data_IF_525876423394
#
_entry.id   IF_525876423394
#
_cell.length_a   1.000
_cell.length_b   1.000
_cell.length_c   1.000
_cell.angle_alpha   90.00
_cell.angle_beta   90.00
_cell.angle_gamma   90.00
#
_symmetry.space_group_name_H-M   'P 1'
#
loop_
_entity.id
_entity.type
_entity.pdbx_description
1 polymer ?
#
# COMPACT_ATOMS: atom_id res chain seq x y z
N UNK A 1 -60.89 30.91 -41.58
CA UNK A 1 -59.79 29.54 -41.87
C UNK A 1 -58.55 30.72 -42.02
N UNK A 2 -57.62 30.76 -41.28
CA UNK A 2 -55.84 31.69 -41.78
C UNK A 2 -54.94 30.64 -42.64
N UNK A 3 -54.66 31.54 -43.10
CA UNK A 3 -54.02 30.92 -44.65
C UNK A 3 -52.75 31.92 -44.57
N UNK A 4 -51.42 31.13 -44.37
CA UNK A 4 -50.29 32.41 -44.42
C UNK A 4 -50.01 32.30 -45.62
N UNK A 5 -50.48 34.07 -45.87
CA UNK A 5 -50.16 34.39 -47.45
C UNK A 5 -48.48 34.15 -48.21
N UNK A 6 -47.77 33.35 -47.05
CA UNK A 6 -46.06 34.06 -47.08
C UNK A 6 -46.06 32.88 -47.49
N UNK A 7 -45.99 31.23 -47.12
CA UNK A 7 -45.73 30.05 -46.78
C UNK A 7 -46.76 29.04 -47.47
N UNK A 8 -47.98 29.60 -47.53
CA UNK A 8 -49.56 28.39 -47.99
C UNK A 8 -49.55 27.28 -46.87
N UNK A 9 -48.63 27.51 -45.90
CA UNK A 9 -48.98 26.11 -44.86
C UNK A 9 -50.31 26.59 -43.83
N UNK A 10 -51.35 25.28 -43.86
CA UNK A 10 -52.07 25.46 -43.26
C UNK A 10 -51.84 24.24 -41.91
N UNK A 11 -52.05 24.73 -40.76
CA UNK A 11 -51.56 24.14 -39.94
C UNK A 11 -53.29 24.36 -39.44
N UNK A 12 -53.37 22.63 -39.59
CA UNK A 12 -55.57 22.23 -38.82
C UNK A 12 -54.68 22.05 -37.14
N UNK A 13 -55.90 23.28 -36.70
CA UNK A 13 -55.47 23.12 -35.69
C UNK A 13 -55.87 21.86 -34.76
N UNK A 14 -54.93 20.79 -33.87
CA UNK A 14 -55.54 20.70 -32.52
C UNK A 14 -56.18 21.51 -32.05
N UNK A 15 -58.05 20.65 -32.12
CA UNK A 15 -58.74 21.25 -30.86
C UNK A 15 -58.76 20.95 -29.88
N UNK A 16 -57.82 21.82 -28.89
CA UNK A 16 -57.48 22.25 -27.19
C UNK A 16 -56.99 23.11 -27.14
N UNK A 17 -56.77 24.71 -27.45
CA UNK A 17 -56.25 25.63 -26.42
C UNK A 17 -57.37 26.61 -27.11
N UNK A 18 -58.54 27.50 -26.08
CA UNK A 18 -59.03 28.30 -26.51
C UNK A 18 -57.97 29.78 -26.65
N UNK A 19 -57.99 30.47 -27.69
CA UNK A 19 -57.15 31.37 -27.91
C UNK A 19 -57.34 32.36 -26.53
N UNK A 20 -56.47 32.72 -25.85
CA UNK A 20 -56.39 33.59 -24.42
C UNK A 20 -55.38 33.99 -23.94
N UNK A 21 -55.17 35.30 -23.87
CA UNK A 21 -54.18 35.71 -23.12
C UNK A 21 -53.30 35.35 -22.42
N UNK A 22 -52.21 35.35 -22.56
CA UNK A 22 -51.30 34.23 -21.72
C UNK A 22 -50.96 35.12 -20.46
N UNK A 23 -51.49 36.00 -19.76
CA UNK A 23 -50.97 36.94 -19.33
C UNK A 23 -52.42 36.85 -17.91
N UNK A 24 -53.45 37.19 -18.58
CA UNK A 24 -54.56 37.35 -17.97
C UNK A 24 -55.90 36.07 -18.00
N UNK A 25 -55.83 35.36 -19.31
CA UNK A 25 -56.51 34.88 -19.95
C UNK A 25 -58.09 34.73 -20.39
N UNK A 26 -57.68 36.04 -20.31
CA UNK A 26 -58.84 36.90 -21.36
C UNK A 26 -59.09 36.07 -22.53
N UNK A 27 -60.51 36.48 -23.41
CA UNK A 27 -60.18 35.51 -24.28
C UNK A 27 -60.96 36.75 -25.58
N UNK A 28 -61.50 37.96 -24.80
CA UNK A 28 -62.09 38.96 -25.70
C UNK A 28 -60.37 39.86 -25.95
N UNK A 29 -60.28 40.66 -27.35
CA UNK A 29 -59.89 41.70 -27.71
C UNK A 29 -58.18 41.32 -27.69
N UNK A 30 -57.65 40.25 -28.27
CA UNK A 30 -56.81 39.35 -28.48
C UNK A 30 -55.77 39.91 -29.86
N UNK A 31 -54.38 39.55 -29.35
CA UNK A 31 -53.47 40.43 -30.35
C UNK A 31 -52.30 39.41 -30.01
N UNK A 32 -51.90 38.97 -31.57
CA UNK A 32 -50.88 37.61 -31.28
C UNK A 32 -49.53 38.66 -32.39
N UNK A 33 -48.94 38.27 -31.67
CA UNK A 33 -47.67 39.09 -31.65
C UNK A 33 -46.76 38.51 -33.39
N UNK A 34 -46.67 39.30 -33.86
CA UNK A 34 -45.82 38.21 -35.41
C UNK A 34 -44.78 38.00 -35.62
N UNK A 35 -43.58 38.76 -34.44
CA UNK A 35 -42.15 37.95 -34.40
C UNK A 35 -42.31 36.48 -33.75
N UNK A 36 -43.24 36.30 -32.59
CA UNK A 36 -42.26 35.13 -31.73
C UNK A 36 -44.11 34.55 -31.72
N UNK A 37 -45.43 35.06 -32.34
CA UNK A 37 -47.08 34.52 -32.00
C UNK A 37 -46.93 34.31 -30.17
N UNK A 38 -47.02 35.15 -29.00
CA UNK A 38 -47.18 35.56 -28.01
C UNK A 38 -48.80 35.95 -28.16
N UNK A 39 -49.47 35.43 -27.47
CA UNK A 39 -51.20 36.30 -27.60
C UNK A 39 -51.13 37.29 -26.07
N UNK A 40 -51.54 38.53 -26.41
CA UNK A 40 -51.60 39.63 -25.39
C UNK A 40 -53.34 39.88 -25.43
N UNK A 41 -53.55 40.44 -24.08
CA UNK A 41 -55.26 40.83 -24.48
C UNK A 41 -54.48 42.80 -24.76
N UNK A 42 -55.34 43.41 -25.57
CA UNK A 42 -55.62 44.97 -25.64
C UNK A 42 -55.39 45.58 -24.97
N UNK A 43 -55.09 47.19 -25.58
CA UNK A 43 -54.79 48.06 -24.74
C UNK A 43 -55.40 48.44 -23.97
N UNK A 44 -56.80 48.15 -24.11
CA UNK A 44 -58.12 48.91 -22.93
C UNK A 44 -58.51 47.58 -22.07
N UNK A 45 -57.75 46.54 -22.08
CA UNK A 45 -57.67 45.57 -21.05
C UNK A 45 -56.87 45.71 -20.34
N UNK A 46 -56.12 44.81 -19.94
CA UNK A 46 -54.52 44.62 -19.05
C UNK A 46 -53.58 45.30 -19.45
N UNK A 47 -53.18 45.45 -20.95
CA UNK A 47 -52.45 45.92 -22.44
C UNK A 47 -51.53 44.87 -22.29
N UNK A 48 -51.41 43.66 -22.38
CA UNK A 48 -50.47 42.35 -22.38
C UNK A 48 -49.77 42.37 -23.96
N UNK A 49 -49.81 42.62 -24.89
CA UNK A 49 -49.68 42.29 -25.76
C UNK A 49 -48.58 44.17 -26.01
N UNK A 50 -48.95 45.40 -25.32
CA UNK A 50 -48.20 46.00 -24.86
C UNK A 50 -47.16 46.16 -24.28
N UNK A 51 -47.23 45.44 -23.24
CA UNK A 51 -46.22 45.28 -22.00
C UNK A 51 -45.33 43.89 -22.81
N UNK A 52 -45.90 42.97 -23.99
CA UNK A 52 -44.73 41.99 -24.72
C UNK A 52 -43.95 42.74 -25.32
N UNK A 53 -44.01 43.95 -25.91
CA UNK A 53 -43.72 44.61 -26.76
C UNK A 53 -42.55 45.53 -26.45
N UNK A 54 -42.70 45.98 -24.70
CA UNK A 54 -41.90 46.74 -24.26
C UNK A 54 -40.66 45.76 -23.44
N UNK A 55 -40.81 44.69 -23.40
CA UNK A 55 -39.80 43.69 -22.89
C UNK A 55 -39.01 42.62 -23.73
N UNK A 56 -39.84 42.51 -25.39
CA UNK A 56 -39.24 41.84 -26.28
C UNK A 56 -38.83 43.19 -27.46
N UNK A 57 -38.79 44.25 -27.16
CA UNK A 57 -39.07 44.43 -28.76
C UNK A 57 -39.68 44.18 -30.07
N UNK A 58 -40.34 43.35 -29.75
CA UNK A 58 -41.78 42.82 -30.95
C UNK A 58 -42.54 44.36 -31.22
N UNK A 59 -42.25 44.53 -32.65
CA UNK A 59 -42.81 45.70 -33.07
C UNK A 59 -44.34 45.77 -33.55
N UNK A 60 -44.28 44.52 -34.05
CA UNK A 60 -45.43 43.93 -34.98
C UNK A 60 -46.87 43.12 -34.16
N UNK A 61 -48.07 43.30 -34.19
CA UNK A 61 -49.15 42.36 -33.37
C UNK A 61 -50.41 42.88 -33.75
N UNK A 62 -51.17 41.29 -34.59
CA UNK A 62 -52.43 40.98 -35.00
C UNK A 62 -53.40 40.70 -34.64
N UNK A 63 -54.63 41.74 -34.65
CA UNK A 63 -55.76 41.70 -33.59
C UNK A 63 -56.44 40.24 -34.58
N UNK A 64 -56.83 39.04 -33.39
CA UNK A 64 -57.21 37.90 -34.37
C UNK A 64 -58.65 37.86 -35.03
N UNK A 65 -59.12 38.92 -34.21
CA UNK A 65 -60.66 38.92 -34.85
C UNK A 65 -60.47 40.08 -35.54
N UNK A 66 -60.20 40.80 -36.22
CA UNK A 66 -60.45 42.02 -37.16
C UNK A 66 -58.92 42.22 -38.33
N UNK A 67 -58.22 41.21 -37.80
CA UNK A 67 -57.13 40.72 -39.38
C UNK A 67 -56.27 42.52 -38.91
N UNK A 68 -56.44 43.52 -38.31
CA UNK A 68 -55.70 44.60 -37.98
C UNK A 68 -54.71 44.53 -37.74
N UNK A 69 -53.73 45.12 -38.35
CA UNK A 69 -52.05 44.62 -38.12
C UNK A 69 -51.95 46.36 -36.99
N UNK A 70 -50.96 46.10 -35.20
CA UNK A 70 -50.57 47.54 -35.06
C UNK A 70 -49.29 47.20 -35.27
N UNK A 71 -48.61 48.73 -35.02
CA UNK A 71 -47.46 48.69 -35.19
C UNK A 71 -46.86 49.32 -34.35
N UNK A 72 -46.22 49.03 -33.00
CA UNK A 72 -45.74 50.06 -31.40
C UNK A 72 -44.83 50.65 -31.42
N UNK A 73 -44.05 50.47 -32.84
CA UNK A 73 -43.09 51.25 -32.62
C UNK A 73 -43.41 52.75 -33.48
N UNK A 74 -44.02 52.61 -34.64
CA UNK A 74 -45.08 53.61 -35.19
C UNK A 74 -46.07 54.26 -34.17
N UNK A 75 -46.57 53.71 -33.41
CA UNK A 75 -47.98 53.79 -33.05
C UNK A 75 -49.14 54.24 -33.58
N UNK A 76 -49.13 53.49 -34.87
CA UNK A 76 -50.46 53.38 -35.99
C UNK A 76 -50.53 52.59 -36.31
N UNK A 77 -51.50 52.00 -37.29
CA UNK A 77 -52.42 51.21 -37.78
C UNK A 77 -51.49 50.55 -39.37
N UNK A 78 -51.00 49.52 -39.38
CA UNK A 78 -50.17 49.51 -41.00
C UNK A 78 -51.38 48.95 -41.77
N UNK A 79 -51.53 49.94 -42.55
CA UNK A 79 -52.56 49.56 -43.57
C UNK A 79 -51.48 49.06 -45.17
N UNK A 80 -52.49 48.48 -44.84
CA UNK A 80 -51.67 47.04 -46.02
C UNK A 80 -52.81 47.44 -47.09
N UNK A 81 -51.86 47.62 -48.69
CA UNK A 81 -52.50 47.72 -49.63
C UNK A 81 -52.96 46.68 -50.05
N UNK A 82 -54.56 46.16 -50.09
CA UNK A 82 -55.50 45.48 -50.39
C UNK A 82 -54.98 44.89 -50.99
N UNK A 83 -54.44 44.37 -52.08
CA UNK A 83 -54.42 43.51 -53.32
C UNK A 83 -55.59 42.43 -53.07
N UNK A 84 -56.73 42.68 -54.85
CA UNK A 84 -57.76 42.05 -54.75
C UNK A 84 -57.45 40.44 -54.89
N UNK A 85 -58.38 39.82 -54.04
CA UNK A 85 -57.73 38.28 -54.25
C UNK A 85 -58.33 37.71 -55.75
N UNK A 86 -58.40 38.29 -56.91
CA UNK A 86 -58.21 37.65 -57.90
C UNK A 86 -57.48 37.67 -59.12
N UNK A 87 -56.95 39.03 -59.18
CA UNK A 87 -55.72 39.84 -59.77
C UNK A 87 -54.59 40.45 -59.47
N UNK A 88 -53.36 39.76 -59.29
CA UNK A 88 -52.24 40.68 -58.04
C UNK A 88 -51.95 42.21 -58.97
N UNK A 89 -52.80 42.76 -59.22
CA UNK A 89 -52.96 44.56 -59.79
C UNK A 89 -52.80 44.92 -58.51
N UNK A 90 -51.87 46.07 -58.07
CA UNK A 90 -51.36 47.03 -57.34
C UNK A 90 -52.70 48.25 -58.30
N UNK A 91 -53.57 48.47 -57.41
CA UNK A 91 -54.70 49.66 -57.62
C UNK A 91 -53.80 51.12 -56.79
N UNK A 92 -53.28 51.91 -58.14
CA UNK A 92 -52.41 53.15 -57.64
C UNK A 92 -53.85 53.95 -58.16
N UNK A 93 -54.09 54.43 -57.41
CA UNK A 93 -55.05 55.38 -57.72
C UNK A 93 -54.76 56.83 -57.95
N UNK A 94 -53.94 57.02 -59.25
CA UNK A 94 -53.79 58.55 -59.52
C UNK A 94 -53.41 58.54 -61.10
N UNK A 95 -54.58 58.68 -62.13
CA UNK A 95 -54.64 58.80 -63.26
C UNK A 95 -54.01 60.36 -63.49
N UNK A 96 -53.03 60.60 -63.60
CA UNK A 96 -52.49 62.10 -64.35
C UNK A 96 -51.46 61.71 -65.35
N UNK A 97 -52.21 62.62 -66.75
CA UNK A 97 -51.54 62.19 -68.13
C UNK A 97 -50.17 63.95 -68.27
N UNK A 98 -48.76 63.31 -68.07
CA UNK A 98 -47.84 63.98 -68.06
C UNK A 98 -46.88 63.23 -68.37
N UNK A 99 -46.02 62.05 -69.54
CA UNK A 99 -46.04 60.78 -69.67
C UNK A 99 -43.92 61.60 -69.45
N UNK A 100 -43.79 62.70 -69.84
CA UNK A 100 -42.32 63.60 -70.24
C UNK A 100 -41.36 63.92 -69.00
N UNK A 101 -43.03 64.72 -67.75
CA UNK A 101 -42.15 64.92 -66.94
C UNK A 101 -42.12 64.05 -65.49
N UNK A 102 -42.64 63.25 -66.13
CA UNK A 102 -42.17 62.18 -65.03
C UNK A 102 -41.30 61.06 -65.16
N UNK A 103 -40.40 60.31 -66.38
CA UNK A 103 -39.31 60.17 -66.42
C UNK A 103 -38.23 60.94 -65.65
N UNK A 104 -37.93 61.67 -66.00
CA UNK A 104 -37.01 62.78 -65.50
C UNK A 104 -36.90 63.11 -63.83
N UNK A 105 -38.13 63.29 -63.69
CA UNK A 105 -38.12 63.13 -62.19
C UNK A 105 -37.94 62.08 -61.51
N UNK A 106 -38.64 60.54 -62.13
CA UNK A 106 -38.32 59.47 -61.86
C UNK A 106 -36.53 58.65 -61.44
N UNK A 107 -35.75 59.39 -62.60
CA UNK A 107 -34.88 59.20 -62.80
C UNK A 107 -34.02 60.11 -60.97
N UNK A 108 -34.35 60.85 -61.14
CA UNK A 108 -33.75 62.34 -60.00
C UNK A 108 -34.13 61.72 -58.59
N UNK A 109 -35.39 60.80 -58.46
CA UNK A 109 -36.36 60.04 -57.53
C UNK A 109 -35.35 58.64 -57.16
N UNK A 110 -35.16 57.77 -58.12
CA UNK A 110 -34.45 56.90 -58.09
C UNK A 110 -33.14 56.88 -57.49
N UNK A 111 -32.51 57.74 -58.09
CA UNK A 111 -31.25 58.23 -58.29
C UNK A 111 -30.84 58.65 -56.09
N UNK A 112 -32.00 59.36 -56.00
CA UNK A 112 -31.88 59.55 -54.42
C UNK A 112 -32.04 58.35 -53.83
N UNK A 113 -32.86 57.09 -54.02
CA UNK A 113 -33.51 56.36 -53.55
C UNK A 113 -31.97 55.40 -53.90
N UNK A 114 -31.28 55.22 -54.54
CA UNK A 114 -29.73 53.86 -54.66
C UNK A 114 -28.85 54.84 -53.69
N UNK A 115 -29.08 56.37 -53.56
CA UNK A 115 -28.16 56.85 -52.44
C UNK A 115 -28.51 56.27 -51.10
N UNK A 116 -29.53 56.59 -51.13
CA UNK A 116 -29.89 56.19 -49.65
C UNK A 116 -30.18 55.32 -49.16
N UNK A 117 -30.14 53.53 -50.10
CA UNK A 117 -29.86 52.26 -49.71
C UNK A 117 -28.30 52.17 -49.62
N UNK A 118 -27.66 53.06 -50.46
CA UNK A 118 -26.38 52.63 -50.53
C UNK A 118 -25.48 52.87 -49.48
N UNK A 119 -26.08 54.38 -48.90
CA UNK A 119 -25.49 54.91 -47.49
C UNK A 119 -26.05 54.07 -46.87
N UNK A 120 -27.21 53.65 -46.74
CA UNK A 120 -27.76 52.16 -45.12
C UNK A 120 -26.82 51.18 -45.77
N UNK A 121 -26.86 50.74 -46.53
CA UNK A 121 -25.60 49.50 -46.64
C UNK A 121 -24.17 49.56 -46.56
N UNK A 122 -24.07 51.04 -46.21
CA UNK A 122 -22.50 51.44 -46.28
C UNK A 122 -22.47 51.17 -44.79
N UNK A 123 -23.72 51.93 -43.87
CA UNK A 123 -23.62 52.42 -42.74
C UNK A 123 -23.28 50.91 -41.77
N UNK A 124 -24.14 49.79 -42.12
CA UNK A 124 -24.63 48.33 -41.91
C UNK A 124 -23.11 47.45 -41.89
N UNK A 125 -22.68 47.78 -43.20
CA UNK A 125 -21.17 47.18 -43.41
C UNK A 125 -20.18 48.01 -42.27
N UNK A 126 -19.90 49.23 -42.18
CA UNK A 126 -18.98 49.76 -41.37
C UNK A 126 -19.21 49.26 -39.63
N UNK A 127 -20.96 49.40 -39.33
CA UNK A 127 -21.25 48.93 -38.40
C UNK A 127 -20.58 47.41 -37.51
N UNK A 128 -20.98 46.40 -38.49
CA UNK A 128 -20.73 45.32 -38.17
C UNK A 128 -18.91 44.68 -38.62
N UNK A 129 -17.92 45.55 -39.30
CA UNK A 129 -17.28 45.48 -39.49
C UNK A 129 -16.46 45.79 -37.96
N UNK A 130 -16.66 47.08 -37.61
CA UNK A 130 -16.54 47.85 -36.47
C UNK A 130 -16.87 46.38 -35.26
N UNK A 131 -17.97 46.11 -35.03
CA UNK A 131 -18.21 44.97 -34.43
C UNK A 131 -18.05 43.85 -34.35
N UNK A 132 -17.48 43.06 -35.45
CA UNK A 132 -16.76 42.34 -35.18
C UNK A 132 -14.86 42.63 -35.03
N UNK A 133 -14.33 43.94 -35.17
CA UNK A 133 -13.27 44.30 -35.15
C UNK A 133 -13.45 44.38 -33.35
N UNK A 134 -13.95 44.55 -32.58
CA UNK A 134 -14.15 44.95 -31.23
C UNK A 134 -14.28 43.64 -30.90
N UNK A 135 -15.31 42.36 -31.00
CA UNK A 135 -15.18 41.05 -30.29
C UNK A 135 -13.94 40.65 -30.43
N UNK A 136 -13.11 40.46 -32.04
CA UNK A 136 -11.79 40.06 -32.03
C UNK A 136 -10.73 40.81 -31.32
N UNK A 137 -10.71 42.08 -31.18
CA UNK A 137 -9.96 42.64 -29.63
C UNK A 137 -9.97 42.46 -28.69
N UNK A 138 -11.07 41.64 -27.67
CA UNK A 138 -12.16 41.41 -26.67
C UNK A 138 -11.16 39.91 -26.50
N UNK A 139 -11.28 38.95 -28.05
CA UNK A 139 -11.14 37.47 -27.92
C UNK A 139 -9.58 37.50 -27.70
N UNK A 140 -8.83 38.40 -28.57
CA UNK A 140 -7.15 38.46 -28.33
C UNK A 140 -6.63 38.85 -27.00
N UNK A 141 -7.42 40.10 -25.99
CA UNK A 141 -7.00 40.42 -24.80
C UNK A 141 -7.33 39.06 -23.66
N UNK A 142 -8.32 38.66 -23.83
CA UNK A 142 -8.80 37.10 -23.62
C UNK A 142 -7.67 36.17 -23.23
N UNK A 143 -7.14 35.96 -24.63
CA UNK A 143 -5.88 34.94 -25.12
C UNK A 143 -4.94 35.20 -24.24
N UNK A 144 -4.60 36.98 -24.53
CA UNK A 144 -3.22 37.26 -23.78
C UNK A 144 -3.13 37.02 -22.23
N UNK A 145 -4.95 37.54 -21.62
CA UNK A 145 -4.54 37.37 -20.50
C UNK A 145 -3.98 35.87 -19.85
N UNK A 146 -4.88 34.66 -20.37
CA UNK A 146 -5.26 33.24 -20.55
C UNK A 146 -3.27 33.30 -20.26
N UNK A 147 -2.63 33.39 -21.65
CA UNK A 147 -1.23 33.14 -22.03
C UNK A 147 -0.34 34.08 -20.45
N UNK A 148 -0.48 34.67 -20.51
CA UNK A 148 0.14 35.35 -18.89
C UNK A 148 -0.57 34.37 -18.00
N UNK A 149 -1.25 34.08 -17.31
CA UNK A 149 -1.94 33.59 -16.45
C UNK A 149 -1.06 32.12 -16.47
N UNK A 150 -1.16 31.42 -17.74
CA UNK A 150 -0.69 30.21 -17.75
C UNK A 150 1.06 30.26 -17.90
N UNK A 151 1.88 31.45 -18.30
CA UNK A 151 3.22 31.37 -17.96
C UNK A 151 3.77 31.72 -16.57
N UNK A 152 2.70 32.21 -16.01
CA UNK A 152 3.04 32.49 -14.42
C UNK A 152 2.91 31.27 -13.65
N UNK A 153 1.79 30.16 -14.18
CA UNK A 153 1.49 29.15 -13.46
C UNK A 153 2.57 28.31 -13.65
N UNK A 154 3.17 28.25 -15.30
CA UNK A 154 4.66 27.38 -15.38
C UNK A 154 5.52 27.46 -14.96
N UNK A 155 5.84 29.05 -14.51
CA UNK A 155 7.24 29.42 -13.94
C UNK A 155 6.70 28.87 -12.93
N UNK A 156 6.07 28.81 -11.85
CA UNK A 156 6.18 28.61 -10.28
C UNK A 156 6.21 27.14 -10.28
N UNK A 157 5.62 26.21 -11.02
CA UNK A 157 5.19 24.47 -11.58
C UNK A 157 6.90 24.62 -11.46
N UNK A 158 7.70 25.19 -12.36
CA UNK A 158 9.43 25.25 -12.94
C UNK A 158 10.27 25.58 -11.43
N UNK A 159 9.66 26.66 -10.75
CA UNK A 159 10.61 26.59 -9.60
C UNK A 159 10.37 25.63 -8.54
N UNK A 160 8.75 25.39 -8.52
CA UNK A 160 8.94 23.52 -7.43
C UNK A 160 9.31 22.41 -7.69
N UNK A 161 9.51 22.40 -8.49
CA UNK A 161 10.51 21.34 -9.65
C UNK A 161 11.56 21.45 -9.41
N UNK A 162 12.45 22.71 -9.27
CA UNK A 162 14.04 22.43 -9.02
C UNK A 162 13.85 22.63 -7.69
N UNK A 163 13.55 22.58 -6.61
CA UNK A 163 12.84 22.66 -5.33
C UNK A 163 13.15 21.75 -5.15
N UNK A 164 12.14 20.51 -5.38
CA UNK A 164 11.83 19.05 -5.23
C UNK A 164 13.32 18.10 -5.61
N UNK A 165 13.45 18.36 -7.07
CA UNK A 165 15.09 18.10 -7.17
C UNK A 165 16.22 18.35 -6.42
N UNK A 166 16.25 19.41 -5.99
CA UNK A 166 17.08 19.46 -4.94
C UNK A 166 17.20 18.90 -3.60
N UNK A 167 15.76 18.73 -3.02
CA UNK A 167 15.30 18.09 -1.93
C UNK A 167 16.21 16.47 -2.23
N UNK A 168 15.42 16.02 -3.45
CA UNK A 168 15.52 14.70 -3.47
C UNK A 168 17.06 14.44 -3.64
N UNK A 169 18.36 15.63 -4.08
CA UNK A 169 19.36 15.04 -3.97
C UNK A 169 19.95 15.12 -2.93
N UNK A 170 19.38 16.24 -1.45
CA UNK A 170 19.71 16.16 -0.34
C UNK A 170 19.24 14.65 0.32
N UNK A 171 18.38 14.30 0.20
CA UNK A 171 17.59 12.92 0.68
C UNK A 171 18.67 11.72 0.57
N UNK A 172 18.84 11.38 -1.06
CA UNK A 172 20.13 10.95 -1.51
C UNK A 172 21.51 10.67 -0.98
N UNK A 173 21.98 12.19 -0.55
CA UNK A 173 23.28 12.27 -0.28
C UNK A 173 23.18 11.85 1.12
N UNK A 174 22.16 12.35 1.88
CA UNK A 174 21.60 11.93 3.06
C UNK A 174 21.77 10.41 3.78
N UNK A 175 20.85 9.95 2.63
CA UNK A 175 21.27 7.58 2.71
C UNK A 175 22.38 7.33 2.70
N UNK A 176 22.86 8.06 1.36
CA UNK A 176 24.75 7.04 1.46
C UNK A 176 25.25 7.11 2.40
N UNK A 177 25.34 8.48 3.15
CA UNK A 177 26.27 9.18 4.27
C UNK A 177 26.08 7.92 5.35
N UNK A 178 23.94 7.98 5.35
CA UNK A 178 23.57 7.05 6.95
C UNK A 178 24.05 5.80 6.49
N UNK A 179 24.11 4.94 4.97
CA UNK A 179 24.91 3.88 4.73
C UNK A 179 26.12 3.82 4.99
N UNK A 180 27.17 4.51 4.42
CA UNK A 180 28.39 4.37 4.98
C UNK A 180 28.94 4.47 6.56
N UNK A 181 27.79 5.50 7.20
CA UNK A 181 28.28 4.73 8.50
C UNK A 181 28.19 3.65 9.02
N UNK A 182 26.30 3.21 8.41
CA UNK A 182 25.97 1.99 8.93
C UNK A 182 27.41 0.78 8.31
N UNK A 183 27.88 0.71 7.76
CA UNK A 183 28.57 -0.22 7.40
C UNK A 183 30.19 -0.27 7.87
N UNK A 184 30.34 0.86 8.13
CA UNK A 184 31.98 1.66 9.13
C UNK A 184 31.15 0.65 10.71
N UNK A 185 30.39 0.72 11.24
CA UNK A 185 29.85 0.53 12.38
C UNK A 185 29.45 -1.00 12.38
N UNK A 186 29.38 -1.89 11.21
CA UNK A 186 28.77 -3.40 10.95
C UNK A 186 30.47 -3.56 11.02
N UNK A 187 31.49 -3.01 10.06
CA UNK A 187 32.60 -3.27 10.33
C UNK A 187 33.60 -3.51 11.55
N UNK A 188 33.32 -2.61 11.78
CA UNK A 188 34.07 -1.89 13.45
C UNK A 188 32.97 -3.34 13.89
N UNK A 189 32.32 -3.85 14.49
CA UNK A 189 31.41 -5.10 15.20
C UNK A 189 31.78 -6.00 14.82
N UNK A 190 32.00 -5.97 13.23
CA UNK A 190 32.54 -7.34 13.14
C UNK A 190 33.77 -8.27 13.51
N UNK A 191 34.71 -6.86 13.15
CA UNK A 191 36.34 -7.34 13.51
C UNK A 191 36.54 -7.47 15.44
N UNK A 192 35.48 -6.55 16.18
CA UNK A 192 35.23 -6.63 17.49
C UNK A 192 35.09 -8.00 17.72
N UNK A 193 34.20 -8.93 17.20
CA UNK A 193 33.56 -10.10 17.47
C UNK A 193 34.76 -11.22 16.71
N UNK A 194 34.91 -10.85 15.48
CA UNK A 194 36.20 -11.75 15.20
C UNK A 194 37.47 -11.99 16.04
N UNK A 195 37.96 -11.02 16.49
CA UNK A 195 39.02 -10.97 17.88
C UNK A 195 38.62 -11.90 18.79
N UNK A 196 36.96 -11.50 19.41
CA UNK A 196 36.98 -12.18 20.57
C UNK A 196 36.73 -13.51 20.31
N UNK A 197 35.86 -14.04 19.43
CA UNK A 197 35.96 -15.40 18.68
C UNK A 197 37.34 -16.11 19.22
N UNK A 198 38.43 -15.43 18.22
CA UNK A 198 40.06 -16.13 18.12
C UNK A 198 39.82 -16.34 19.29
N UNK A 199 40.25 -15.13 20.31
CA UNK A 199 40.62 -15.26 21.46
C UNK A 199 40.16 -16.07 22.45
N UNK A 200 38.63 -16.95 22.49
CA UNK A 200 37.95 -17.56 23.22
C UNK A 200 38.32 -18.90 22.45
N UNK A 201 38.65 -19.45 20.80
CA UNK A 201 39.04 -20.94 20.29
C UNK A 201 40.36 -20.47 21.05
N UNK A 202 41.34 -19.45 21.08
CA UNK A 202 42.52 -20.05 21.58
C UNK A 202 42.68 -20.88 23.23
N UNK A 203 42.06 -19.94 23.72
CA UNK A 203 41.25 -20.58 25.70
C UNK A 203 41.04 -21.95 25.10
N UNK A 204 39.84 -22.58 24.48
CA UNK A 204 39.40 -23.86 24.26
C UNK A 204 40.59 -24.44 23.91
N UNK A 205 41.03 -24.40 23.11
CA UNK A 205 42.50 -25.08 22.49
C UNK A 205 43.38 -25.47 23.52
N UNK A 206 43.74 -24.29 24.52
CA UNK A 206 44.79 -24.55 25.54
C UNK A 206 44.02 -25.68 26.53
N UNK A 207 42.56 -25.55 26.65
CA UNK A 207 41.67 -26.28 27.86
C UNK A 207 41.50 -27.62 27.03
N UNK A 208 41.52 -28.06 25.89
CA UNK A 208 41.51 -29.56 25.04
C UNK A 208 42.73 -30.09 25.50
N UNK A 209 43.90 -29.23 25.27
CA UNK A 209 45.37 -29.52 25.54
C UNK A 209 45.46 -30.08 26.94
N UNK A 210 45.60 -28.74 27.89
CA UNK A 210 45.28 -29.59 29.60
C UNK A 210 44.14 -31.01 29.70
N UNK A 211 43.27 -30.91 29.15
CA UNK A 211 42.57 -32.26 29.71
C UNK A 211 42.94 -33.35 28.62
N UNK A 212 43.85 -33.46 27.64
CA UNK A 212 44.31 -34.34 26.83
C UNK A 212 45.54 -34.73 28.27
N UNK A 213 45.95 -33.86 28.60
CA UNK A 213 47.12 -34.15 29.16
C UNK A 213 46.81 -34.91 30.62
N UNK A 214 45.99 -34.18 31.23
CA UNK A 214 44.94 -34.49 32.35
C UNK A 214 44.90 -36.31 32.05
N UNK A 215 44.16 -36.40 31.50
CA UNK A 215 43.39 -37.84 30.65
C UNK A 215 45.05 -39.10 30.58
N UNK A 216 45.88 -38.72 30.04
CA UNK A 216 47.06 -39.16 29.90
C UNK A 216 47.82 -39.88 30.69
N UNK A 217 47.85 -38.68 31.60
CA UNK A 217 48.47 -38.85 33.03
C UNK A 217 47.69 -39.74 33.71
N UNK A 218 46.38 -39.28 33.95
CA UNK A 218 45.66 -40.47 34.73
C UNK A 218 45.33 -41.65 34.13
N UNK A 219 45.52 -42.15 32.86
CA UNK A 219 46.01 -43.58 32.18
C UNK A 219 47.31 -44.01 32.68
N UNK A 220 48.30 -43.39 32.91
CA UNK A 220 49.77 -43.25 33.51
C UNK A 220 49.67 -43.72 34.88
N UNK A 221 48.61 -43.23 35.69
CA UNK A 221 48.62 -43.24 36.76
C UNK A 221 47.83 -44.43 36.85
N UNK A 222 46.46 -44.71 36.50
CA UNK A 222 46.13 -46.23 36.23
C UNK A 222 46.42 -47.05 36.16
N UNK A 223 47.55 -47.14 35.01
CA UNK A 223 48.60 -48.64 35.07
C UNK A 223 49.49 -48.75 36.26
N UNK A 224 50.09 -47.71 36.72
CA UNK A 224 51.59 -47.45 38.14
C UNK A 224 50.33 -48.26 39.16
N UNK A 225 49.41 -47.66 39.34
CA UNK A 225 47.97 -48.36 40.37
C UNK A 225 48.08 -49.60 40.42
N UNK A 226 47.51 -49.65 39.56
CA UNK A 226 47.46 -51.40 38.73
C UNK A 226 48.43 -52.55 39.16
N UNK A 227 49.61 -51.50 38.55
CA UNK A 227 51.11 -52.22 38.98
C UNK A 227 51.31 -52.65 40.27
N UNK A 228 51.09 -51.42 41.06
CA UNK A 228 51.46 -51.65 42.11
C UNK A 228 50.44 -52.75 43.32
N UNK A 229 49.13 -52.85 42.34
CA UNK A 229 48.09 -53.50 43.45
C UNK A 229 48.76 -55.19 43.19
N UNK A 230 49.28 -54.91 41.86
CA UNK A 230 50.06 -56.99 41.60
C UNK A 230 51.00 -56.94 42.31
N UNK A 231 52.09 -56.29 42.39
CA UNK A 231 53.09 -56.15 43.49
C UNK A 231 53.11 -56.87 44.63
N UNK A 232 51.83 -55.69 45.23
CA UNK A 232 51.24 -56.24 46.93
C UNK A 232 50.59 -57.52 46.78
N UNK A 233 49.99 -57.83 45.88
CA UNK A 233 49.55 -59.18 45.57
C UNK A 233 50.51 -60.42 45.36
N UNK A 234 51.88 -60.22 44.93
CA UNK A 234 52.33 -60.83 44.46
C UNK A 234 53.34 -61.17 46.33
N UNK A 235 53.83 -59.94 46.78
CA UNK A 235 54.38 -60.45 47.87
C UNK A 235 53.08 -60.48 48.57
N UNK A 236 52.19 -60.89 49.14
CA UNK A 236 50.92 -61.42 50.24
C UNK A 236 51.24 -62.77 49.60
N UNK A 237 51.35 -63.42 48.55
CA UNK A 237 51.56 -64.39 48.01
C UNK A 237 52.53 -65.02 48.43
N UNK A 238 53.95 -64.86 48.08
CA UNK A 238 55.10 -64.70 48.60
C UNK A 238 54.99 -65.00 50.44
N UNK A 239 54.64 -63.84 50.89
CA UNK A 239 54.43 -64.08 52.61
C UNK A 239 54.14 -65.41 53.16
N UNK A 240 52.65 -65.53 52.25
CA UNK A 240 52.10 -66.89 52.55
C UNK A 240 52.49 -68.29 52.37
N UNK A 241 52.92 -68.15 51.25
CA UNK A 241 54.18 -69.51 50.86
C UNK A 241 55.42 -70.02 51.80
N UNK A 242 55.85 -68.49 51.91
CA UNK A 242 57.37 -68.62 53.46
C UNK A 242 56.78 -69.01 54.51
N UNK A 243 55.60 -68.46 54.77
CA UNK A 243 54.85 -68.89 56.48
C UNK A 243 54.21 -70.74 56.29
N UNK A 244 54.17 -71.40 54.94
CA UNK A 244 53.83 -72.77 54.89
C UNK A 244 55.40 -73.04 55.13
N UNK A 245 56.82 -72.84 54.16
CA UNK A 245 58.00 -73.26 54.33
C UNK A 245 58.51 -73.15 55.98
N UNK A 246 57.92 -72.58 56.50
CA UNK A 246 58.18 -71.61 58.30
C UNK A 246 57.20 -73.21 58.48
N UNK A 247 56.39 -73.13 58.34
CA UNK A 247 55.45 -74.28 59.16
C UNK A 247 56.03 -75.77 59.17
N UNK A 248 56.33 -76.11 57.81
CA UNK A 248 57.12 -77.45 57.38
C UNK A 248 58.29 -77.42 58.24
N UNK A 249 59.01 -76.40 57.69
CA UNK A 249 60.41 -76.63 58.61
C UNK A 249 59.96 -76.44 60.47
N UNK A 250 59.23 -76.03 60.74
CA UNK A 250 58.43 -75.62 62.56
C UNK A 250 58.28 -77.26 62.82
N UNK A 251 57.60 -77.76 61.83
CA UNK A 251 57.27 -79.50 62.18
C UNK A 251 58.18 -80.58 61.78
N UNK A 252 59.12 -80.48 60.75
CA UNK A 252 60.83 -80.96 60.73
C UNK A 252 61.39 -80.93 61.42
N UNK A 253 61.53 -79.72 62.31
CA UNK A 253 62.16 -79.50 63.35
C UNK A 253 61.29 -80.08 64.97
N UNK A 254 60.05 -79.97 65.12
CA UNK A 254 59.69 -81.00 66.00
C UNK A 254 59.97 -82.41 66.21
N UNK A 255 59.87 -82.62 64.58
CA UNK A 255 59.78 -84.49 64.66
C UNK A 255 61.20 -84.81 64.59
N UNK A 256 61.98 -84.17 64.06
CA UNK A 256 63.96 -84.39 64.83
C UNK A 256 64.10 -84.32 66.30
N UNK A 257 63.61 -83.19 67.04
CA UNK A 257 63.57 -83.16 68.49
C UNK A 257 63.12 -84.00 68.80
N UNK A 258 61.88 -84.78 68.25
CA UNK A 258 61.08 -85.88 68.86
C UNK A 258 61.83 -86.98 68.09
N UNK A 259 62.35 -87.19 67.54
CA UNK A 259 63.73 -88.44 67.37
C UNK A 259 64.71 -88.53 68.14
N UNK A 260 65.22 -87.42 68.31
CA UNK A 260 66.51 -86.81 69.24
C UNK A 260 66.00 -87.63 70.86
N UNK A 261 64.84 -87.05 71.04
CA UNK A 261 64.51 -87.53 72.43
C UNK A 261 64.02 -88.99 72.46
N UNK A 262 63.64 -89.54 71.11
CA UNK A 262 62.61 -90.81 71.51
C UNK A 262 64.43 -91.84 71.17
N UNK A 263 65.51 -91.33 70.57
CA UNK A 263 66.96 -92.07 70.84
C UNK A 263 67.46 -91.73 71.71
N UNK A 264 67.28 -90.57 72.30
CA UNK A 264 67.56 -90.40 74.14
C UNK A 264 67.23 -91.38 74.79
N UNK A 265 65.93 -91.56 74.78
CA UNK A 265 65.25 -92.28 75.96
C UNK A 265 65.20 -93.69 75.55
N UNK A 266 65.35 -94.52 74.37
CA UNK A 266 66.01 -95.64 73.95
C UNK A 266 67.74 -95.66 74.56
N UNK A 267 68.27 -94.76 74.30
CA UNK A 267 69.70 -95.17 75.40
C UNK A 267 69.62 -95.23 76.60
N UNK A 268 69.10 -94.37 77.43
CA UNK A 268 68.50 -94.41 78.39
C UNK A 268 67.88 -95.91 79.06
N UNK A 269 67.20 -96.35 78.05
CA UNK A 269 66.47 -97.58 78.55
C UNK A 269 67.36 -98.36 78.10
N UNK A 270 68.44 -98.88 77.09
CA UNK A 270 69.29 -99.71 76.93
C UNK A 270 70.53 -99.91 78.37
N UNK A 271 70.39 -98.48 78.75
CA UNK A 271 71.75 -98.84 80.36
C UNK A 271 70.90 -99.11 81.30
N UNK A 272 69.57 -99.34 81.22
CA UNK A 272 68.98 -99.80 82.44
C UNK A 272 68.34 -101.36 81.95
N UNK A 273 68.75 -102.06 81.48
CA UNK A 273 68.73 -103.60 81.15
C UNK A 273 69.41 -104.73 81.96
N UNK A 274 70.63 -104.06 83.00
CA UNK A 274 71.03 -105.09 84.02
C UNK A 274 70.52 -105.00 84.94
N UNK A 275 69.56 -105.92 85.54
CA UNK A 275 69.04 -106.07 86.71
C UNK A 275 67.65 -106.58 86.91
N UNK A 276 67.08 -107.62 86.87
CA UNK A 276 66.42 -108.32 87.68
C UNK A 276 64.11 -107.72 87.46
N UNK A 277 63.44 -109.01 87.22
CA UNK A 277 62.34 -109.16 87.25
C UNK A 277 61.60 -108.55 88.81
N UNK A 278 60.51 -107.81 88.43
CA UNK A 278 58.96 -108.84 88.93
C UNK A 278 57.71 -107.82 89.02
N UNK A 279 56.56 -108.32 88.28
CA UNK A 279 55.33 -107.99 88.94
C UNK A 279 54.83 -106.74 88.03
N UNK A 280 53.27 -107.58 87.69
CA UNK A 280 51.98 -107.08 88.21
C UNK A 280 51.10 -106.17 87.30
N UNK A 281 50.30 -106.78 86.42
CA UNK A 281 49.03 -106.03 85.87
C UNK A 281 48.36 -105.35 86.81
N UNK A 282 47.86 -104.21 86.55
CA UNK A 282 46.94 -103.09 86.85
C UNK A 282 45.62 -102.68 85.18
N UNK A 283 44.90 -103.31 84.89
CA UNK A 283 43.78 -102.76 84.43
C UNK A 283 42.97 -101.53 84.76
N UNK A 284 43.33 -100.68 83.95
CA UNK A 284 41.48 -99.64 84.17
C UNK A 284 41.80 -98.74 82.84
N UNK A 285 40.25 -98.69 83.01
CA UNK A 285 39.79 -98.68 81.45
C UNK A 285 39.42 -97.32 81.75
N UNK A 286 38.29 -96.61 80.44
CA UNK A 286 37.96 -95.57 80.08
C UNK A 286 38.56 -93.81 80.14
N UNK A 287 38.09 -93.41 79.01
CA UNK A 287 37.15 -92.87 77.76
C UNK A 287 37.40 -91.92 77.24
N UNK A 288 36.85 -92.31 75.57
CA UNK A 288 36.82 -91.71 74.28
C UNK A 288 35.65 -90.59 74.81
N UNK A 289 36.44 -89.01 74.67
CA UNK A 289 35.05 -88.24 73.86
C UNK A 289 35.46 -87.81 73.01
N UNK A 290 34.62 -87.87 71.73
CA UNK A 290 34.24 -87.49 70.58
C UNK A 290 33.95 -86.45 70.05
N UNK A 291 34.33 -85.39 69.48
CA UNK A 291 33.49 -84.57 68.19
C UNK A 291 33.20 -83.33 68.80
N UNK A 292 32.95 -82.19 68.22
CA UNK A 292 33.19 -81.67 66.41
C UNK A 292 33.32 -80.72 66.84
N UNK A 293 33.54 -79.95 65.46
CA UNK A 293 33.17 -78.66 64.34
C UNK A 293 31.97 -78.01 65.00
N UNK A 294 31.68 -76.54 65.04
CA UNK A 294 31.78 -76.50 63.38
C UNK A 294 31.86 -75.04 63.33
N UNK A 295 32.12 -73.71 62.44
CA UNK A 295 31.60 -72.60 61.90
C UNK A 295 31.68 -71.66 62.42
N UNK A 296 32.45 -70.50 61.67
CA UNK A 296 31.97 -69.07 61.37
C UNK A 296 30.84 -69.09 60.32
N UNK A 297 30.54 -67.70 59.67
CA UNK A 297 31.27 -66.81 59.33
C UNK A 297 30.20 -65.63 59.30
N UNK A 298 31.16 -64.87 58.98
CA UNK A 298 30.59 -63.44 58.07
C UNK A 298 29.22 -62.27 58.40
N UNK A 299 29.60 -61.02 58.04
CA UNK A 299 29.23 -59.76 56.94
C UNK A 299 28.09 -58.82 58.51
N UNK A 300 28.46 -57.72 58.38
CA UNK A 300 28.27 -57.20 57.37
C UNK A 300 29.12 -55.49 57.21
#
# INVERSE_FOLDING_TARGET
>A
MFWCPICRYSQLPNTTTKNCCSGCGVIQNLWICLVCGDIGCGRYLDGHASKHYELTKHTYAMNINTDEVWDYSGDNFVHRLIQNKKDGSLIDSLKVNNTSNLYRKMDETTSEIIFRFSRELNMQRKFYICKMNEMKKKADDIILEKNLKLIKSKKSLLDFKVEIDSLKNKKICLQENHQKELNKIHSNVIIGHAANLKKLTEKIAKLESCIADEKEMNQCFHVKLKHYEECVEKSKNDVIEKDKELREVKEMNRDLMFSIDASNKINEIKSNLNDSEKMDLRESKLTVNKQKKRNKPKNR
#
